data_IF_603498503684
#
_entry.id   IF_603498503684
#
_cell.length_a   1.000
_cell.length_b   1.000
_cell.length_c   1.000
_cell.angle_alpha   90.00
_cell.angle_beta   90.00
_cell.angle_gamma   90.00
#
_symmetry.space_group_name_H-M   'P 1'
#
loop_
_entity.id
_entity.type
_entity.pdbx_description
1 polymer ?
#
# COMPACT_ATOMS: atom_id res chain seq x y z
N UNK A 1 17.11 10.10 4.65
CA UNK A 1 18.08 9.05 4.69
C UNK A 1 18.19 8.50 5.64
N UNK A 2 17.60 7.52 5.74
CA UNK A 2 17.91 6.38 7.02
C UNK A 2 18.70 5.21 6.63
N UNK A 3 20.41 5.16 6.88
CA UNK A 3 20.96 4.43 6.80
C UNK A 3 21.09 3.77 7.38
N UNK A 4 20.52 2.96 8.58
CA UNK A 4 20.27 1.33 9.19
C UNK A 4 19.23 1.90 10.06
N UNK A 5 18.62 0.48 10.38
CA UNK A 5 17.39 0.44 11.04
C UNK A 5 18.46 -0.72 12.23
N UNK A 6 18.15 -0.04 13.41
CA UNK A 6 19.21 -1.49 14.31
C UNK A 6 18.24 -2.41 14.91
N UNK A 7 17.19 -2.15 15.32
CA UNK A 7 15.87 -3.33 15.62
C UNK A 7 15.24 -2.52 14.69
N UNK A 8 14.38 -3.66 14.11
CA UNK A 8 13.45 -3.75 12.99
C UNK A 8 12.08 -3.76 13.85
N UNK A 9 10.91 -2.73 13.72
CA UNK A 9 9.74 -3.25 14.39
C UNK A 9 9.56 -2.59 15.81
N UNK A 10 10.91 -1.62 16.39
CA UNK A 10 10.76 -0.94 17.79
C UNK A 10 10.45 0.05 17.36
N UNK A 11 10.73 1.26 16.67
CA UNK A 11 10.46 2.43 16.30
C UNK A 11 9.26 2.41 15.52
N UNK A 12 8.42 3.43 15.79
CA UNK A 12 6.75 3.91 15.37
C UNK A 12 6.99 5.23 14.12
N UNK A 13 6.87 5.09 13.21
CA UNK A 13 6.43 6.33 11.90
C UNK A 13 5.33 6.46 11.84
N UNK A 14 4.74 7.77 10.54
CA UNK A 14 3.70 7.85 9.96
C UNK A 14 4.15 7.78 8.64
N UNK A 15 3.73 6.90 7.25
CA UNK A 15 3.85 7.12 6.08
C UNK A 15 3.43 8.20 5.53
N UNK A 16 2.43 8.83 6.21
CA UNK A 16 1.71 9.93 5.52
C UNK A 16 2.23 10.99 5.75
N UNK A 17 2.66 11.17 7.29
CA UNK A 17 3.75 11.90 7.65
C UNK A 17 4.86 12.26 7.01
N UNK A 18 5.48 11.51 6.22
CA UNK A 18 6.80 11.62 5.35
C UNK A 18 6.31 12.03 4.00
N UNK A 19 5.05 11.33 3.74
CA UNK A 19 4.74 11.90 2.30
C UNK A 19 4.75 13.44 2.29
N UNK A 20 3.59 13.57 3.56
CA UNK A 20 3.61 15.11 3.55
C UNK A 20 4.49 16.31 3.52
N UNK A 21 5.66 15.76 4.54
CA UNK A 21 7.30 16.29 4.67
C UNK A 21 7.58 16.49 2.55
N UNK A 22 7.63 15.28 1.88
CA UNK A 22 8.09 15.08 0.54
C UNK A 22 7.47 16.41 0.00
N UNK A 23 6.32 16.35 -0.06
CA UNK A 23 4.72 16.96 -0.87
C UNK A 23 5.27 18.58 -0.81
N UNK A 24 5.03 18.59 0.50
CA UNK A 24 6.00 20.19 0.82
C UNK A 24 7.22 20.57 0.23
N UNK A 25 8.76 19.93 0.41
CA UNK A 25 9.04 19.84 -0.31
C UNK A 25 9.72 20.32 -1.61
N UNK A 26 8.32 19.35 -2.30
CA UNK A 26 8.25 19.10 -3.75
C UNK A 26 7.18 21.08 -4.40
N UNK A 27 7.08 21.36 -3.63
CA UNK A 27 5.50 22.55 -3.56
C UNK A 27 6.50 23.94 -3.96
N UNK A 28 7.66 23.56 -2.63
CA UNK A 28 8.66 24.57 -2.74
C UNK A 28 9.38 25.23 -4.03
N UNK A 29 10.18 23.83 -4.47
CA UNK A 29 10.89 23.49 -5.37
C UNK A 29 10.53 23.59 -6.55
N UNK A 30 9.45 23.09 -6.95
CA UNK A 30 8.37 23.13 -8.29
C UNK A 30 7.64 24.23 -8.54
N UNK A 31 7.20 25.32 -8.89
CA UNK A 31 6.19 26.27 -8.96
C UNK A 31 5.62 25.29 -9.70
N UNK A 32 5.41 24.68 -10.47
CA UNK A 32 4.82 24.33 -11.36
C UNK A 32 4.12 22.43 -10.88
N UNK A 33 4.64 22.34 -9.48
CA UNK A 33 3.62 21.24 -9.12
C UNK A 33 2.32 21.53 -7.87
N UNK A 34 1.27 20.67 -8.35
CA UNK A 34 0.06 20.76 -7.71
C UNK A 34 -0.22 19.57 -6.86
N UNK A 35 -0.95 19.93 -5.70
CA UNK A 35 -1.68 18.59 -4.82
C UNK A 35 -2.96 18.85 -5.00
N UNK A 36 -3.73 18.01 -5.14
CA UNK A 36 -4.97 17.55 -5.62
C UNK A 36 -5.56 16.63 -4.24
N UNK A 37 -6.82 16.77 -3.38
CA UNK A 37 -7.12 16.45 -2.32
C UNK A 37 -8.85 16.84 -2.27
N UNK A 38 -9.70 15.85 -2.02
CA UNK A 38 -11.39 15.52 -1.64
C UNK A 38 -11.62 16.14 -0.89
N UNK A 39 -10.80 17.23 -0.39
CA UNK A 39 -11.04 18.30 1.51
C UNK A 39 -10.56 16.90 2.13
N UNK A 40 -9.48 16.19 1.99
CA UNK A 40 -9.02 15.19 3.24
C UNK A 40 -7.19 15.44 3.24
N UNK A 41 -7.10 16.37 2.80
CA UNK A 41 -5.51 16.98 3.32
C UNK A 41 -4.74 16.60 4.76
N UNK A 42 -5.95 17.70 5.52
CA UNK A 42 -5.43 17.59 7.34
C UNK A 42 -5.49 16.02 7.84
N UNK A 43 -6.71 15.49 7.46
CA UNK A 43 -6.76 14.13 7.62
C UNK A 43 -6.38 12.78 7.07
N UNK A 44 -5.61 13.05 6.32
CA UNK A 44 -4.57 12.25 5.59
C UNK A 44 -3.02 12.23 6.14
N UNK A 45 -3.07 14.07 6.80
CA UNK A 45 -1.42 13.76 7.50
C UNK A 45 -0.83 14.33 6.61
N UNK A 46 -1.55 15.68 5.11
CA UNK A 46 -0.96 16.36 4.38
C UNK A 46 -0.66 17.70 5.04
N UNK A 47 -1.41 18.01 6.28
CA UNK A 47 -1.32 19.62 6.14
C UNK A 47 -0.25 20.30 6.52
N UNK A 48 0.83 20.12 6.68
CA UNK A 48 1.96 20.49 6.16
C UNK A 48 2.15 21.51 5.20
N UNK A 49 1.90 20.99 4.36
CA UNK A 49 2.00 21.64 3.13
C UNK A 49 1.47 22.88 2.96
N UNK A 50 0.34 23.11 3.50
CA UNK A 50 -0.56 24.36 4.08
C UNK A 50 0.76 25.35 4.29
N UNK A 51 1.57 25.09 5.30
CA UNK A 51 2.75 25.52 5.37
C UNK A 51 3.48 26.65 4.71
N UNK A 52 3.57 26.28 3.38
CA UNK A 52 4.55 26.92 2.35
C UNK A 52 3.38 26.77 1.16
N UNK A 53 2.31 26.26 0.76
CA UNK A 53 1.34 26.85 -0.20
C UNK A 53 -0.21 27.21 0.07
N UNK A 54 -0.71 27.98 -1.24
CA UNK A 54 -2.31 27.72 -0.29
C UNK A 54 -3.34 27.00 -0.88
N UNK A 55 -4.30 26.90 -0.85
CA UNK A 55 -5.77 26.20 -1.47
C UNK A 55 -5.74 27.16 -2.44
N UNK A 56 -5.93 27.04 -4.26
CA UNK A 56 -6.81 27.22 -4.51
C UNK A 56 -8.23 27.88 -4.74
N UNK A 57 -8.53 28.95 -4.92
CA UNK A 57 -10.42 30.09 -4.18
C UNK A 57 -9.81 31.08 -5.36
N UNK A 58 -11.27 30.51 -6.12
CA UNK A 58 -11.48 30.94 -6.96
C UNK A 58 -12.89 32.36 -6.98
N UNK A 59 -13.26 32.31 -5.33
CA UNK A 59 -13.99 33.91 -5.07
C UNK A 59 -13.58 34.60 -4.14
N UNK A 60 -14.12 35.39 -4.15
CA UNK A 60 -13.69 36.81 -3.74
C UNK A 60 -13.45 36.64 -1.92
N UNK A 61 -12.49 36.83 -1.86
CA UNK A 61 -12.30 36.41 -0.36
C UNK A 61 -12.62 37.01 0.95
N UNK A 62 -13.55 36.59 2.08
CA UNK A 62 -13.88 37.30 3.02
C UNK A 62 -12.47 37.21 4.55
N UNK A 63 -11.71 38.30 4.53
CA UNK A 63 -10.45 38.29 5.08
C UNK A 63 -10.76 37.76 6.73
N UNK A 64 -11.36 37.48 7.29
CA UNK A 64 -12.08 37.37 8.42
C UNK A 64 -12.64 35.90 8.73
N UNK A 65 -12.43 34.79 7.34
CA UNK A 65 -12.74 33.85 7.41
C UNK A 65 -12.20 33.00 7.03
N UNK A 66 -11.33 33.20 5.75
CA UNK A 66 -10.75 32.64 5.05
C UNK A 66 -9.43 32.52 5.13
N UNK A 67 -9.12 30.76 5.31
CA UNK A 67 -7.56 30.68 5.61
C UNK A 67 -6.86 30.70 4.49
N UNK A 68 -5.57 30.26 4.76
CA UNK A 68 -4.69 30.87 3.83
C UNK A 68 -4.89 30.27 1.85
N UNK A 69 -5.52 30.95 1.45
CA UNK A 69 -6.29 30.78 0.03
C UNK A 69 -5.76 32.11 -1.13
N UNK A 70 -5.70 31.65 -2.58
CA UNK A 70 -5.40 32.27 -3.05
C UNK A 70 -5.61 32.08 -4.97
N UNK A 71 -5.74 33.21 -5.29
CA UNK A 71 -6.99 32.53 -6.58
C UNK A 71 -5.66 31.31 -7.62
N UNK A 72 -4.09 31.81 -6.90
CA UNK A 72 -3.11 30.77 -8.04
C UNK A 72 -2.76 30.10 -6.94
N UNK A 73 -2.79 29.53 -6.11
CA UNK A 73 -2.64 28.33 -5.11
C UNK A 73 -3.38 27.31 -5.66
N UNK A 74 -1.81 26.36 -5.27
CA UNK A 74 -1.38 25.23 -6.07
C UNK A 74 -1.52 23.81 -5.38
N UNK A 75 -2.72 23.75 -4.04
CA UNK A 75 -3.44 23.12 -3.34
C UNK A 75 -4.73 22.98 -3.87
N UNK A 76 -5.76 22.00 -4.72
CA UNK A 76 -6.89 22.07 -5.00
C UNK A 76 -7.56 21.22 -4.16
N UNK A 77 -8.24 21.51 -3.38
CA UNK A 77 -9.46 20.77 -2.70
C UNK A 77 -10.65 21.39 -3.08
N UNK A 78 -10.98 19.91 -3.46
CA UNK A 78 -12.34 19.67 -3.62
C UNK A 78 -13.55 18.37 -3.91
N UNK A 79 -14.46 18.14 -2.74
CA UNK A 79 -15.27 17.05 -2.55
C UNK A 79 -15.64 16.60 -3.94
N UNK A 80 -14.99 15.97 -4.76
CA UNK A 80 -15.57 15.55 -5.76
C UNK A 80 -13.88 14.92 -6.68
N UNK A 81 -13.71 13.88 -6.32
CA UNK A 81 -12.51 12.98 -7.31
C UNK A 81 -12.38 13.18 -8.81
N UNK A 82 -13.03 12.73 -9.29
CA UNK A 82 -13.85 12.78 -10.36
C UNK A 82 -13.41 14.09 -11.25
N UNK A 83 -14.04 15.00 -10.51
CA UNK A 83 -13.29 16.85 -10.88
C UNK A 83 -12.02 16.82 -10.88
N UNK A 84 -11.39 16.71 -9.52
CA UNK A 84 -9.88 16.86 -9.45
C UNK A 84 -9.12 16.48 -10.20
N UNK A 85 -9.58 14.75 -10.71
CA UNK A 85 -9.04 13.88 -11.35
C UNK A 85 -8.81 14.41 -13.12
N UNK A 86 -9.90 14.94 -13.32
CA UNK A 86 -9.88 15.46 -14.40
C UNK A 86 -9.18 16.98 -14.64
N UNK A 87 -8.90 17.57 -13.74
CA UNK A 87 -8.32 19.12 -13.85
C UNK A 87 -6.58 18.73 -13.70
N UNK A 88 -6.57 17.54 -12.97
CA UNK A 88 -4.59 16.66 -12.71
C UNK A 88 -4.55 16.16 -13.80
N UNK A 89 -5.11 15.93 -14.52
CA UNK A 89 -4.86 15.03 -16.11
C UNK A 89 -4.40 16.38 -17.05
N UNK A 90 -5.58 17.45 -17.16
CA UNK A 90 -4.97 18.55 -17.81
C UNK A 90 -3.62 19.12 -17.24
N UNK A 91 -3.44 19.45 -15.68
CA UNK A 91 -1.97 19.52 -15.56
C UNK A 91 -0.84 18.46 -16.35
N UNK A 92 -1.27 17.31 -16.08
CA UNK A 92 -0.19 16.29 -16.46
C UNK A 92 -0.09 16.24 -18.29
N UNK A 93 -1.45 16.64 -18.89
CA UNK A 93 -1.10 16.88 -20.45
C UNK A 93 -0.14 18.49 -20.56
N UNK A 94 -0.30 19.04 -20.01
CA UNK A 94 0.42 20.73 -20.15
C UNK A 94 2.03 20.29 -19.78
N UNK A 95 2.62 19.25 -19.20
CA UNK A 95 3.61 18.67 -18.78
C UNK A 95 4.42 19.21 -17.33
N UNK A 96 3.38 19.55 -16.54
CA UNK A 96 3.52 19.74 -15.57
C UNK A 96 3.07 18.84 -14.30
N UNK A 97 3.71 18.59 -13.26
CA UNK A 97 3.58 17.30 -12.55
C UNK A 97 2.89 17.79 -11.14
N UNK A 98 2.17 16.62 -11.14
CA UNK A 98 1.23 16.39 -9.94
C UNK A 98 0.87 15.20 -9.25
N UNK A 99 0.24 15.61 -7.97
CA UNK A 99 -0.42 14.43 -7.07
C UNK A 99 -1.95 14.54 -6.51
N UNK A 100 -2.49 13.19 -6.62
CA UNK A 100 -3.75 12.92 -6.18
C UNK A 100 -3.96 12.28 -4.81
N UNK A 101 -4.75 12.73 -3.61
CA UNK A 101 -4.31 12.35 -2.59
C UNK A 101 -5.75 12.45 -2.19
N UNK A 102 -6.26 11.11 -1.55
CA UNK A 102 -7.43 10.37 -1.29
C UNK A 102 -7.86 9.29 -0.78
N UNK A 103 -9.01 8.97 -0.02
CA UNK A 103 -9.45 7.61 1.09
C UNK A 103 -9.57 6.74 -0.51
N UNK A 104 -8.91 5.97 0.48
CA UNK A 104 -8.87 4.24 -0.45
C UNK A 104 -10.48 3.78 -1.33
N UNK A 105 -11.24 4.12 -0.11
CA UNK A 105 -12.42 3.72 -0.50
C UNK A 105 -13.37 4.47 -1.94
N UNK A 106 -12.75 5.69 -2.19
CA UNK A 106 -13.07 6.74 -2.77
C UNK A 106 -12.69 6.95 -4.37
N UNK A 107 -11.38 6.21 -4.06
CA UNK A 107 -10.45 6.13 -5.60
C UNK A 107 -11.33 5.10 -6.53
N UNK A 108 -12.13 4.66 -6.62
CA UNK A 108 -12.68 3.82 -7.49
C UNK A 108 -13.93 4.49 -8.11
N UNK A 109 -14.27 6.06 -8.21
CA UNK A 109 -14.97 6.76 -8.45
C UNK A 109 -13.87 7.32 -9.98
N UNK A 110 -12.72 8.13 -9.99
CA UNK A 110 -12.22 8.33 -10.81
C UNK A 110 -11.58 6.70 -12.14
N UNK A 111 -12.39 5.73 -12.04
CA UNK A 111 -11.95 4.25 -12.43
C UNK A 111 -12.21 4.71 -14.07
N UNK A 112 -13.24 4.95 -14.53
CA UNK A 112 -13.50 5.48 -15.81
C UNK A 112 -12.45 6.09 -16.68
N UNK A 113 -12.28 7.29 -15.97
CA UNK A 113 -11.78 8.16 -16.29
C UNK A 113 -9.86 7.84 -16.61
N UNK A 114 -9.39 7.29 -15.14
CA UNK A 114 -8.45 6.19 -15.30
C UNK A 114 -7.85 5.86 -16.62
N UNK A 115 -8.64 4.78 -16.72
CA UNK A 115 -8.94 3.70 -18.31
C UNK A 115 -8.59 4.57 -19.19
N UNK A 116 -9.67 5.43 -19.53
CA UNK A 116 -9.12 6.71 -21.01
C UNK A 116 -7.65 7.37 -20.34
N UNK A 117 -7.32 7.85 -19.05
CA UNK A 117 -6.24 8.21 -19.60
C UNK A 117 -4.91 7.49 -19.71
N UNK A 118 -4.85 5.95 -19.01
CA UNK A 118 -4.21 4.93 -19.64
C UNK A 118 -4.19 5.01 -21.20
N UNK A 119 -5.53 4.98 -21.98
CA UNK A 119 -5.30 5.08 -23.34
C UNK A 119 -4.84 6.07 -23.68
N UNK A 120 -4.92 7.19 -23.36
CA UNK A 120 -4.29 8.97 -24.06
C UNK A 120 -2.77 8.36 -23.99
N UNK A 121 -1.90 8.00 -22.55
CA UNK A 121 -0.82 7.53 -22.49
C UNK A 121 -0.12 6.30 -23.84
N UNK A 122 -1.33 5.96 -23.66
CA UNK A 122 -0.47 4.29 -24.46
C UNK A 122 -0.43 4.84 -25.88
N UNK A 123 -1.54 6.04 -26.55
CA UNK A 123 -1.41 6.36 -27.78
C UNK A 123 -0.96 7.04 -28.15
N UNK A 124 0.29 8.14 -27.17
CA UNK A 124 0.89 9.21 -27.20
C UNK A 124 2.25 8.57 -27.44
N UNK A 125 2.68 7.38 -26.91
CA UNK A 125 3.90 6.90 -27.11
C UNK A 125 4.14 5.95 -28.22
N UNK A 126 2.65 6.56 -29.40
CA UNK A 126 3.05 6.07 -30.49
C UNK A 126 3.28 6.58 -31.44
N UNK A 127 3.76 8.36 -30.71
CA UNK A 127 3.30 9.67 -31.93
C UNK A 127 4.70 10.21 -31.28
N UNK A 128 5.90 10.14 -32.56
CA UNK A 128 7.11 10.39 -32.06
C UNK A 128 7.62 11.77 -31.67
N UNK A 129 6.70 12.71 -32.18
CA UNK A 129 7.10 14.02 -31.67
C UNK A 129 6.17 14.51 -30.55
N UNK A 130 5.95 13.74 -29.85
CA UNK A 130 5.08 13.79 -28.10
C UNK A 130 6.02 13.41 -27.29
N UNK A 131 6.36 14.54 -26.36
CA UNK A 131 6.84 14.49 -25.19
C UNK A 131 6.77 13.36 -24.29
N UNK A 132 7.11 12.59 -23.66
CA UNK A 132 6.83 11.97 -22.38
C UNK A 132 6.40 13.03 -21.54
N UNK A 133 4.84 12.37 -20.58
CA UNK A 133 3.82 13.16 -20.15
C UNK A 133 4.45 12.43 -18.42
N UNK A 134 4.19 13.58 -17.74
CA UNK A 134 4.79 13.15 -15.88
C UNK A 134 3.39 12.40 -15.82
N UNK A 135 3.93 11.02 -15.14
CA UNK A 135 3.00 9.84 -14.30
C UNK A 135 2.21 10.74 -13.63
N UNK A 136 0.33 9.79 -13.81
CA UNK A 136 -0.39 9.99 -12.69
C UNK A 136 -0.31 9.38 -11.95
N UNK A 137 0.22 10.13 -10.61
CA UNK A 137 0.54 10.04 -9.47
C UNK A 137 -0.80 9.82 -8.19
N UNK A 138 -1.22 8.77 -7.61
CA UNK A 138 -2.35 8.52 -6.80
C UNK A 138 -2.03 8.38 -5.21
N UNK A 139 -2.27 8.44 -4.76
CA UNK A 139 -2.05 8.62 -2.74
C UNK A 139 -3.00 7.85 -2.35
N UNK A 140 -3.05 6.76 -2.36
CA UNK A 140 -4.27 6.03 -1.58
C UNK A 140 -3.89 6.05 0.17
N UNK A 141 -5.09 6.89 0.93
CA UNK A 141 -4.62 6.58 2.25
C UNK A 141 -6.38 6.38 2.64
N UNK A 142 -6.08 6.27 3.87
CA UNK A 142 -7.13 5.86 5.17
C UNK A 142 -8.17 4.73 4.65
N UNK A 143 -6.80 3.36 4.38
CA UNK A 143 -6.73 2.21 4.32
C UNK A 143 -7.82 1.69 4.71
N UNK A 144 -8.12 0.71 3.88
CA UNK A 144 -10.15 -0.48 4.26
C UNK A 144 -9.80 -1.21 5.80
N UNK A 145 -8.63 -1.79 6.15
CA UNK A 145 -8.05 -1.86 7.37
C UNK A 145 -8.07 -0.93 8.34
N UNK A 146 -8.20 0.15 8.48
CA UNK A 146 -8.30 1.38 9.33
C UNK A 146 -8.99 2.79 9.30
N UNK A 147 -10.28 1.98 8.58
CA UNK A 147 -11.47 2.22 8.38
C UNK A 147 -12.81 1.74 9.55
N UNK A 148 -12.60 0.88 10.45
CA UNK A 148 -13.12 0.21 11.42
C UNK A 148 -14.14 1.18 12.06
N UNK A 149 -13.60 2.54 12.34
CA UNK A 149 -14.49 3.54 12.94
C UNK A 149 -15.65 4.14 12.13
N UNK A 150 -15.56 4.02 10.91
CA UNK A 150 -16.60 5.17 9.97
C UNK A 150 -16.95 3.54 9.51
N UNK A 151 -16.83 2.33 9.52
CA UNK A 151 -17.55 1.47 8.80
C UNK A 151 -17.51 1.05 7.72
N UNK A 152 -18.27 -0.15 6.92
CA UNK A 152 -18.26 -0.92 5.45
C UNK A 152 -18.30 0.75 4.19
N UNK A 153 -18.61 1.30 4.65
CA UNK A 153 -18.70 2.79 3.39
C UNK A 153 -17.81 3.01 3.26
N UNK A 154 -16.35 3.14 4.35
CA UNK A 154 -14.98 3.95 3.78
C UNK A 154 -14.02 2.38 3.49
N UNK A 155 -14.73 1.44 3.64
CA UNK A 155 -13.41 -0.02 3.11
C UNK A 155 -13.63 -0.92 1.84
N UNK A 156 -12.94 -0.25 0.85
CA UNK A 156 -12.58 -1.06 0.05
C UNK A 156 -11.45 -0.63 -0.96
N UNK A 157 -10.66 -1.95 -0.81
CA UNK A 157 -9.34 -1.84 -2.00
C UNK A 157 -10.00 -2.08 -3.44
N UNK A 158 -11.04 -1.62 -4.07
CA UNK A 158 -11.50 -2.02 -5.08
C UNK A 158 -10.14 -1.68 -6.45
N UNK A 159 -10.04 -0.78 -6.61
CA UNK A 159 -9.42 0.25 -7.68
C UNK A 159 -7.58 -0.71 -7.27
N UNK A 160 -7.48 -1.28 -6.50
CA UNK A 160 -6.07 -2.42 -7.04
C UNK A 160 -6.46 -3.22 -7.59
N UNK A 161 -6.97 -4.03 -7.32
CA UNK A 161 -7.42 -5.36 -8.19
C UNK A 161 -7.99 -4.64 -9.70
N UNK A 162 -8.78 -3.42 -9.99
CA UNK A 162 -9.11 -3.13 -11.18
C UNK A 162 -7.94 -2.86 -11.93
N UNK A 163 -6.88 -1.90 -11.54
CA UNK A 163 -5.76 -1.74 -12.21
C UNK A 163 -4.95 -2.45 -12.39
N UNK A 164 -4.55 -3.47 -11.76
CA UNK A 164 -4.02 -4.50 -11.63
C UNK A 164 -4.36 -5.72 -12.77
N UNK A 165 -5.67 -5.77 -13.46
CA UNK A 165 -6.46 -6.58 -14.49
C UNK A 165 -6.39 -5.89 -15.83
N UNK A 166 -5.99 -4.36 -15.79
CA UNK A 166 -5.33 -3.93 -16.95
C UNK A 166 -4.34 -3.77 -17.63
N UNK A 167 -4.66 -4.40 -18.87
CA UNK A 167 -3.84 -5.25 -19.55
C UNK A 167 -2.46 -4.27 -20.41
N UNK A 168 -2.22 -2.90 -20.07
CA UNK A 168 -1.68 -2.24 -20.34
C UNK A 168 -0.35 -2.40 -20.61
N UNK A 169 0.34 -2.31 -19.33
CA UNK A 169 1.59 -2.84 -19.14
C UNK A 169 2.15 -1.41 -18.59
N UNK A 170 1.41 -0.09 -17.73
CA UNK A 170 1.47 0.58 -17.62
C UNK A 170 0.99 1.43 -16.23
N UNK A 171 0.68 0.37 -15.33
CA UNK A 171 0.14 0.82 -14.00
C UNK A 171 1.45 0.15 -13.29
N UNK A 172 1.89 0.78 -12.24
CA UNK A 172 2.31 -0.12 -10.68
C UNK A 172 1.34 0.25 -9.57
N UNK A 173 1.23 -0.74 -8.85
CA UNK A 173 0.45 -0.42 -7.27
C UNK A 173 1.94 -0.79 -6.56
N UNK A 174 2.02 0.56 -5.29
CA UNK A 174 2.91 0.12 -4.41
C UNK A 174 2.62 0.17 -3.10
N UNK A 175 3.23 -0.69 -2.47
CA UNK A 175 2.76 -1.15 -1.25
C UNK A 175 3.95 -1.28 -0.36
N UNK A 176 4.42 0.41 0.21
CA UNK A 176 5.36 0.51 0.69
C UNK A 176 5.08 -0.26 2.67
N UNK A 177 5.99 -0.76 2.76
CA UNK A 177 6.06 -1.85 4.59
C UNK A 177 6.08 -0.73 5.45
N UNK A 178 6.73 0.74 5.37
CA UNK A 178 6.99 1.35 6.34
C UNK A 178 6.83 3.19 5.93
N UNK A 179 7.77 3.89 6.38
CA UNK A 179 7.98 4.92 6.23
C UNK A 179 8.77 5.23 5.41
N UNK A 180 9.79 4.61 5.15
CA UNK A 180 11.15 4.68 4.33
C UNK A 180 10.86 4.11 3.15
N UNK A 181 10.18 2.92 2.97
CA UNK A 181 9.59 2.59 1.91
C UNK A 181 8.84 3.13 1.13
N UNK A 182 7.87 4.23 2.53
CA UNK A 182 6.85 5.53 1.18
C UNK A 182 7.92 6.33 0.66
N UNK A 183 9.23 6.94 1.38
CA UNK A 183 9.88 7.85 0.75
C UNK A 183 10.50 7.46 -0.43
N UNK A 184 11.00 6.14 -0.19
CA UNK A 184 11.39 5.69 -1.94
C UNK A 184 10.40 5.80 -3.17
N UNK A 185 8.89 5.45 -2.52
CA UNK A 185 7.93 5.12 -3.46
C UNK A 185 7.75 6.24 -4.01
N UNK A 186 7.73 7.50 -2.82
CA UNK A 186 7.46 9.25 -3.67
C UNK A 186 8.67 9.55 -4.65
N UNK A 187 9.59 9.01 -4.24
CA UNK A 187 10.81 9.71 -5.11
C UNK A 187 10.38 8.59 -6.75
N UNK A 188 10.49 7.52 -6.61
CA UNK A 188 10.27 6.52 -7.72
C UNK A 188 8.76 7.04 -8.52
N UNK A 189 7.75 7.43 -7.82
CA UNK A 189 6.54 8.21 -8.52
C UNK A 189 6.94 9.38 -9.14
N UNK A 190 7.43 10.51 -8.20
CA UNK A 190 7.59 11.92 -9.00
C UNK A 190 8.62 11.46 -10.06
N UNK A 191 8.67 10.89 -10.13
CA UNK A 191 10.80 10.71 -11.58
C UNK A 191 9.82 9.87 -12.30
N UNK A 192 8.91 9.34 -12.38
CA UNK A 192 7.56 8.34 -13.61
C UNK A 192 7.43 8.94 -14.50
N UNK A 193 7.29 9.02 -15.56
CA UNK A 193 6.71 9.23 -17.12
C UNK A 193 5.78 8.05 -17.45
N UNK A 194 4.77 8.64 -18.35
CA UNK A 194 4.17 7.82 -19.06
C UNK A 194 3.51 6.73 -18.28
N UNK A 195 3.23 6.52 -16.93
CA UNK A 195 2.78 5.82 -16.23
C UNK A 195 1.36 5.84 -15.46
N UNK A 196 0.65 5.03 -14.68
CA UNK A 196 0.03 4.94 -13.70
C UNK A 196 0.91 4.55 -12.32
N UNK A 197 1.12 5.26 -11.03
CA UNK A 197 1.62 5.15 -9.75
C UNK A 197 0.31 4.99 -8.96
N UNK A 198 -0.20 3.93 -8.13
CA UNK A 198 -1.07 3.51 -7.49
C UNK A 198 -0.38 3.49 -5.90
N UNK A 199 -0.28 4.38 -5.01
CA UNK A 199 0.60 4.21 -3.75
C UNK A 199 -0.34 4.06 -2.63
N UNK A 200 -0.44 2.55 -2.07
CA UNK A 200 -1.20 2.91 -0.67
C UNK A 200 -0.86 2.15 0.11
N UNK A 201 -1.21 3.29 1.58
CA UNK A 201 -0.35 2.98 3.00
C UNK A 201 -1.25 3.33 4.01
N UNK A 202 -1.27 3.17 5.53
CA UNK A 202 -1.96 3.73 6.74
C UNK A 202 -1.28 4.92 6.93
N UNK A 203 -2.45 6.13 7.10
CA UNK A 203 -1.89 7.33 7.91
C UNK A 203 -1.73 7.59 9.18
N UNK A 204 -1.84 6.03 9.71
CA UNK A 204 -1.09 5.91 10.84
C UNK A 204 0.21 5.90 11.56
N UNK A 205 0.51 5.68 12.72
CA UNK A 205 2.02 5.29 13.32
C UNK A 205 1.77 3.85 12.98
N UNK A 206 2.94 3.29 12.48
CA UNK A 206 3.51 2.04 11.62
C UNK A 206 5.08 1.64 12.19
N UNK A 207 5.01 0.16 12.64
CA UNK A 207 6.68 -0.13 12.74
C UNK A 207 7.14 -0.03 11.59
N UNK A 208 8.92 0.72 11.88
CA UNK A 208 9.90 0.66 10.86
C UNK A 208 10.57 -0.50 10.91
N UNK A 209 10.98 -0.82 9.65
CA UNK A 209 11.44 -2.27 9.39
C UNK A 209 12.92 -2.10 8.45
N UNK A 210 12.42 -1.32 7.53
CA UNK A 210 13.51 -1.42 6.64
C UNK A 210 14.55 0.23 6.53
N UNK A 211 15.45 -0.14 6.45
CA UNK A 211 16.32 1.02 5.98
C UNK A 211 16.21 1.56 4.55
N UNK A 212 16.98 2.78 4.19
CA UNK A 212 16.72 3.89 2.70
C UNK A 212 17.83 2.98 1.58
N UNK A 213 18.72 1.66 1.85
CA UNK A 213 18.82 0.65 1.07
C UNK A 213 18.47 -0.45 0.57
N UNK A 214 17.58 -0.70 1.76
CA UNK A 214 16.97 -2.09 1.16
C UNK A 214 15.07 -1.53 0.77
N UNK A 215 15.06 -0.19 0.54
CA UNK A 215 13.72 0.40 0.18
C UNK A 215 14.63 0.44 -1.35
N UNK A 216 15.36 0.89 -1.78
CA UNK A 216 15.97 1.14 -2.83
C UNK A 216 16.00 -0.05 -3.56
N UNK A 217 16.72 -0.88 -3.14
CA UNK A 217 16.93 -2.34 -3.61
C UNK A 217 16.08 -2.69 -3.88
N UNK A 218 14.75 -2.58 -3.51
CA UNK A 218 13.37 -3.07 -3.69
C UNK A 218 12.49 -2.96 -4.93
N UNK A 219 12.89 -1.71 -5.29
CA UNK A 219 12.48 -1.24 -6.71
C UNK A 219 13.07 -1.47 -7.76
N UNK A 220 14.92 -1.24 -7.63
CA UNK A 220 15.94 -2.25 -8.40
C UNK A 220 15.88 -3.37 -8.55
N UNK A 221 15.46 -4.17 -8.26
CA UNK A 221 15.17 -5.78 -8.29
C UNK A 221 13.65 -6.42 -8.58
N UNK A 222 13.03 -5.52 -8.79
CA UNK A 222 11.58 -6.09 -9.37
C UNK A 222 10.79 -6.47 -7.95
N UNK A 223 10.74 -5.27 -7.26
CA UNK A 223 9.65 -5.31 -6.30
C UNK A 223 9.54 -6.06 -5.18
N UNK A 224 10.19 -7.11 -4.74
CA UNK A 224 10.47 -7.42 -3.76
C UNK A 224 11.57 -8.21 -3.05
N UNK A 225 11.74 -7.98 -1.97
CA UNK A 225 12.87 -9.14 -1.02
C UNK A 225 13.06 -9.71 0.46
N UNK A 226 13.83 -10.28 0.40
CA UNK A 226 13.73 -11.15 1.63
C UNK A 226 14.36 -10.22 3.15
N UNK A 227 13.08 -9.91 4.08
CA UNK A 227 13.68 -9.53 5.39
C UNK A 227 14.60 -10.33 6.50
N UNK A 228 15.87 -10.29 6.21
CA UNK A 228 17.09 -10.89 6.90
C UNK A 228 16.93 -11.48 8.16
N UNK A 229 16.27 -10.35 8.94
CA UNK A 229 16.03 -10.35 10.50
C UNK A 229 15.12 -10.89 10.88
N UNK A 230 14.36 -11.59 10.06
CA UNK A 230 13.08 -12.54 10.48
C UNK A 230 13.61 -13.83 9.82
N UNK A 231 14.13 -14.12 8.67
CA UNK A 231 14.48 -15.34 7.42
C UNK A 231 15.51 -16.06 7.74
N UNK A 232 14.76 -17.49 7.54
CA UNK A 232 16.05 -18.46 7.68
C UNK A 232 16.43 -18.81 6.28
N UNK A 233 17.57 -18.89 5.62
CA UNK A 233 18.22 -19.41 4.68
C UNK A 233 17.44 -20.42 3.74
N UNK A 234 17.64 -21.55 4.58
CA UNK A 234 16.53 -22.91 4.38
C UNK A 234 15.17 -23.21 4.76
N UNK A 235 14.38 -22.08 4.24
CA UNK A 235 13.11 -22.51 4.82
C UNK A 235 12.16 -23.74 4.70
N UNK A 236 11.44 -23.97 5.27
CA UNK A 236 10.37 -25.47 5.39
C UNK A 236 9.07 -24.39 4.51
N UNK A 237 8.97 -23.25 4.87
CA UNK A 237 7.82 -22.32 4.19
C UNK A 237 8.12 -20.97 4.43
N UNK A 238 7.42 -20.30 3.19
CA UNK A 238 7.52 -18.98 3.11
C UNK A 238 6.60 -17.90 3.34
N UNK A 239 6.85 -16.82 4.03
CA UNK A 239 5.63 -15.94 4.08
C UNK A 239 5.82 -14.98 3.07
N UNK A 240 5.06 -14.51 2.71
CA UNK A 240 4.98 -12.82 1.62
C UNK A 240 3.43 -11.93 2.19
N UNK A 241 3.77 -10.74 2.14
CA UNK A 241 3.16 -9.92 2.01
C UNK A 241 3.13 -8.10 0.87
N UNK A 242 2.17 -7.57 1.07
CA UNK A 242 2.21 -6.55 0.30
C UNK A 242 1.04 -5.49 0.73
N UNK A 243 1.35 -4.43 1.65
CA UNK A 243 1.15 -3.33 2.23
C UNK A 243 1.36 -3.58 3.80
N UNK A 244 1.17 -2.69 4.03
CA UNK A 244 2.03 -2.19 6.03
C UNK A 244 1.57 -2.73 6.63
N UNK A 245 -0.06 -2.94 7.12
CA UNK A 245 -0.90 -3.25 8.24
C UNK A 245 -0.78 -5.21 8.16
N UNK A 246 -0.81 -5.74 6.97
CA UNK A 246 -0.75 -6.81 6.58
C UNK A 246 0.69 -7.64 6.82
N UNK A 247 1.61 -7.09 6.42
CA UNK A 247 3.11 -7.04 6.59
C UNK A 247 3.20 -7.17 7.89
N UNK A 248 2.82 -6.35 8.82
CA UNK A 248 2.92 -6.08 10.40
C UNK A 248 2.40 -7.72 10.84
N UNK A 249 0.94 -7.89 10.12
CA UNK A 249 0.34 -8.83 11.08
C UNK A 249 1.39 -10.20 10.64
N UNK A 250 2.01 -9.83 9.39
CA UNK A 250 2.89 -11.44 8.79
C UNK A 250 3.72 -11.86 9.83
N UNK A 251 4.62 -10.75 10.15
CA UNK A 251 5.96 -10.36 11.08
C UNK A 251 5.59 -11.16 12.59
N UNK A 252 4.72 -11.00 12.99
CA UNK A 252 4.43 -10.90 14.17
C UNK A 252 3.26 -12.57 14.15
N UNK A 253 2.89 -13.12 13.16
CA UNK A 253 2.49 -14.55 13.16
C UNK A 253 3.44 -15.35 12.91
N UNK A 254 4.87 -14.64 12.31
CA UNK A 254 5.90 -15.85 12.37
C UNK A 254 7.07 -15.59 13.51
N UNK A 255 6.82 -14.30 14.42
CA UNK A 255 7.84 -14.30 16.10
C UNK A 255 6.43 -15.25 16.69
N UNK A 256 5.17 -15.11 16.70
CA UNK A 256 4.56 -16.23 17.68
C UNK A 256 5.17 -18.13 16.95
N UNK A 257 5.05 -17.94 15.68
CA UNK A 257 5.61 -19.59 15.01
C UNK A 257 7.20 -19.86 15.65
N UNK A 258 7.97 -18.71 15.35
CA UNK A 258 9.55 -19.54 16.03
C UNK A 258 9.41 -19.74 17.51
N UNK A 259 8.07 -18.89 18.47
CA UNK A 259 7.98 -18.97 20.08
C UNK A 259 7.94 -20.71 19.82
N UNK A 260 6.50 -20.82 19.35
CA UNK A 260 5.72 -22.11 19.07
C UNK A 260 6.36 -23.12 18.55
N UNK A 261 7.39 -23.03 17.51
CA UNK A 261 7.71 -24.10 17.14
C UNK A 261 9.06 -23.41 16.46
N UNK A 262 10.32 -23.79 17.29
CA UNK A 262 11.76 -22.85 16.95
C UNK A 262 12.64 -23.77 16.42
N UNK A 263 12.06 -24.77 15.54
CA UNK A 263 12.71 -25.29 14.75
C UNK A 263 12.35 -25.65 13.72
N UNK A 264 10.95 -24.62 13.35
CA UNK A 264 10.45 -24.34 11.88
C UNK A 264 11.24 -23.31 11.31
N UNK A 265 12.30 -23.30 9.94
CA UNK A 265 12.44 -21.82 9.22
C UNK A 265 11.62 -21.68 8.45
N UNK A 266 11.33 -20.10 8.49
CA UNK A 266 10.79 -19.33 8.25
C UNK A 266 11.38 -18.68 7.26
N UNK A 267 11.00 -18.15 5.89
CA UNK A 267 10.95 -17.03 5.18
C UNK A 267 10.61 -15.61 5.18
N UNK A 268 10.59 -14.59 5.29
CA UNK A 268 9.11 -13.79 4.73
C UNK A 268 9.86 -12.78 3.76
N UNK A 269 9.01 -12.77 2.42
CA UNK A 269 9.21 -12.15 1.47
C UNK A 269 8.20 -11.03 1.21
N UNK A 270 8.85 -9.89 1.53
CA UNK A 270 7.91 -8.35 1.32
C UNK A 270 7.87 -7.85 -0.10
N UNK A 271 6.74 -8.07 -0.43
CA UNK A 271 5.90 -7.29 -1.84
C UNK A 271 5.82 -5.86 -2.04
N UNK A 272 6.81 -5.01 -2.58
CA UNK A 272 7.01 -3.21 -2.71
C UNK A 272 6.12 -2.92 -3.65
N UNK A 273 5.91 -3.75 -4.99
CA UNK A 273 5.15 -3.54 -6.14
C UNK A 273 4.80 -4.56 -6.83
N UNK A 274 3.46 -4.40 -7.39
CA UNK A 274 2.91 -5.29 -8.10
C UNK A 274 2.49 -4.78 -9.58
N UNK A 275 2.63 -4.76 -10.79
CA UNK A 275 1.96 -4.56 -12.01
C UNK A 275 1.29 -5.89 -12.81
N UNK A 276 0.58 -5.66 -13.63
CA UNK A 276 -0.60 -6.34 -14.75
C UNK A 276 0.66 -7.71 -14.60
N UNK A 277 -0.01 -9.06 -14.00
CA UNK A 277 0.52 -10.73 -14.20
C UNK A 277 1.68 -11.00 -13.67
N UNK A 278 2.46 -9.27 -12.68
CA UNK A 278 3.86 -9.37 -12.21
C UNK A 278 3.71 -8.95 -10.84
N UNK A 279 5.29 -9.38 -10.07
CA UNK A 279 5.71 -8.93 -9.03
C UNK A 279 6.66 -7.69 -9.51
N UNK A 280 6.56 -6.56 -9.31
CA UNK A 280 7.61 -5.17 -9.33
C UNK A 280 6.97 -4.20 -10.37
N UNK A 281 7.62 -3.79 -10.90
CA UNK A 281 7.21 -2.42 -11.68
C UNK A 281 7.06 -2.55 -13.38
N UNK A 282 6.20 -1.92 -13.99
CA UNK A 282 6.13 -1.94 -15.44
C UNK A 282 7.77 -2.15 -15.98
N UNK A 283 8.68 -1.49 -15.48
CA UNK A 283 10.07 -1.44 -16.13
C UNK A 283 11.17 -2.48 -15.71
N UNK A 284 10.60 -2.85 -14.44
CA UNK A 284 11.08 -4.51 -13.87
C UNK A 284 9.88 -5.37 -12.63
N UNK A 285 10.04 -6.71 -13.60
CA UNK A 285 9.20 -7.68 -12.98
C UNK A 285 10.19 -8.95 -12.69
N UNK A 286 10.33 -9.35 -11.80
CA UNK A 286 10.39 -10.55 -11.00
C UNK A 286 10.69 -11.31 -12.45
N UNK A 287 10.82 -12.19 -12.90
CA UNK A 287 11.56 -13.27 -13.89
C UNK A 287 11.32 -14.71 -12.88
N UNK A 288 10.99 -15.86 -13.39
CA UNK A 288 10.80 -16.61 -12.89
C UNK A 288 11.98 -17.87 -12.04
N UNK A 289 13.08 -17.02 -12.46
CA UNK A 289 14.43 -17.78 -11.82
C UNK A 289 14.82 -16.60 -10.39
N UNK A 290 14.52 -15.61 -10.43
CA UNK A 290 14.33 -14.54 -9.41
C UNK A 290 13.35 -14.69 -8.38
N UNK A 291 11.86 -15.54 -8.80
CA UNK A 291 11.37 -15.95 -8.45
C UNK A 291 11.70 -16.54 -7.31
N UNK A 292 11.84 -17.90 -8.18
CA UNK A 292 12.08 -19.35 -7.34
C UNK A 292 13.61 -19.12 -6.29
N UNK A 293 14.30 -17.89 -6.26
CA UNK A 293 15.25 -17.51 -5.57
C UNK A 293 14.83 -16.89 -4.48
N UNK A 294 13.72 -16.09 -4.43
CA UNK A 294 12.94 -15.63 -3.05
C UNK A 294 11.82 -16.55 -2.73
N UNK A 295 11.01 -17.10 -3.12
CA UNK A 295 9.79 -17.85 -2.75
C UNK A 295 10.19 -19.52 -2.56
N UNK A 296 11.81 -19.65 -3.27
CA UNK A 296 11.96 -21.16 -3.47
C UNK A 296 11.12 -21.75 -4.74
N UNK A 297 11.58 -22.74 -4.95
CA UNK A 297 10.68 -23.93 -5.96
C UNK A 297 9.47 -24.60 -5.59
N UNK A 298 9.71 -25.28 -4.65
CA UNK A 298 8.59 -25.92 -3.87
C UNK A 298 7.98 -25.55 -2.50
N UNK A 299 8.38 -24.91 -1.69
CA UNK A 299 7.98 -25.05 -0.60
C UNK A 299 6.50 -23.77 -0.38
N UNK A 300 5.64 -24.33 0.83
CA UNK A 300 4.20 -23.87 0.71
C UNK A 300 4.42 -22.29 0.90
N UNK A 301 3.55 -21.76 0.38
CA UNK A 301 3.50 -19.97 -0.05
C UNK A 301 2.52 -19.40 0.96
N UNK A 302 2.59 -18.68 2.13
CA UNK A 302 1.09 -18.27 3.07
C UNK A 302 1.56 -16.81 2.56
N UNK A 303 1.06 -16.07 1.78
CA UNK A 303 0.40 -14.50 1.20
C UNK A 303 -0.93 -14.08 1.84
N UNK A 304 -0.11 -12.37 2.41
CA UNK A 304 -1.48 -11.67 3.17
C UNK A 304 -0.86 -10.37 2.59
N UNK A 305 -2.38 -9.87 1.84
CA UNK A 305 -2.20 -9.10 0.67
C UNK A 305 -3.08 -7.78 1.45
N UNK A 306 -3.11 -6.54 1.02
CA UNK A 306 -3.81 -5.65 1.76
C UNK A 306 -4.92 -5.86 0.79
N UNK A 307 -5.26 -6.11 -0.43
CA UNK A 307 -6.06 -5.80 -1.19
C UNK A 307 -7.13 -7.57 -1.17
N UNK A 308 -7.36 -7.16 -2.19
CA UNK A 308 -8.51 -8.97 -2.35
C UNK A 308 -7.60 -10.18 -3.03
N UNK A 309 -7.71 -11.41 -2.28
CA UNK A 309 -6.73 -12.58 -1.75
C UNK A 309 -6.36 -13.15 -3.15
N UNK A 310 -7.62 -12.96 -4.11
CA UNK A 310 -7.68 -13.49 -5.45
C UNK A 310 -6.58 -12.43 -6.41
N UNK A 311 -6.83 -11.16 -6.63
CA UNK A 311 -5.96 -10.07 -7.25
C UNK A 311 -4.70 -10.85 -7.11
N UNK A 312 -3.97 -11.10 -5.80
CA UNK A 312 -2.33 -11.50 -5.58
C UNK A 312 -2.39 -13.31 -6.15
N UNK A 313 -3.11 -13.99 -5.85
CA UNK A 313 -3.11 -15.05 -6.33
C UNK A 313 -2.89 -15.34 -7.31
N UNK A 314 -3.69 -14.35 -8.37
CA UNK A 314 -3.50 -14.47 -9.73
C UNK A 314 -2.23 -13.96 -10.12
N UNK A 315 -1.62 -13.42 -9.85
CA UNK A 315 -0.20 -12.79 -10.01
C UNK A 315 0.71 -13.23 -9.89
N UNK A 316 0.36 -14.46 -8.52
CA UNK A 316 1.41 -15.57 -8.08
C UNK A 316 1.17 -16.92 -9.26
N UNK A 317 0.32 -17.21 -9.68
CA UNK A 317 -0.06 -18.18 -10.23
C UNK A 317 0.96 -18.37 -11.60
N UNK A 318 1.44 -16.90 -12.10
CA UNK A 318 2.15 -16.45 -12.94
C UNK A 318 3.82 -17.31 -12.55
N UNK A 319 4.07 -17.23 -11.24
CA UNK A 319 5.27 -17.92 -11.44
C UNK A 319 5.49 -19.13 -10.50
N UNK A 320 4.18 -20.09 -10.15
CA UNK A 320 4.04 -20.71 -9.41
C UNK A 320 2.66 -21.74 -9.51
N UNK A 321 2.45 -23.14 -8.84
CA UNK A 321 1.61 -23.89 -9.01
C UNK A 321 0.79 -23.46 -7.53
N UNK A 322 -1.13 -23.25 -7.79
CA UNK A 322 -2.01 -22.67 -7.02
C UNK A 322 -1.16 -23.58 -5.45
N UNK A 323 -1.48 -25.01 -5.92
CA UNK A 323 -1.24 -25.91 -4.83
C UNK A 323 -0.64 -25.58 -3.38
N UNK A 324 0.65 -24.68 -4.04
CA UNK A 324 1.30 -23.96 -3.00
C UNK A 324 1.02 -22.52 -2.31
N UNK A 325 -0.12 -22.35 -2.87
CA UNK A 325 -0.33 -20.75 -2.03
C UNK A 325 -1.69 -20.90 -1.29
N UNK A 326 -1.60 -20.02 -0.12
CA UNK A 326 -2.62 -19.51 0.96
C UNK A 326 -2.13 -18.11 1.00
N UNK A 327 -3.92 -17.27 0.04
CA UNK A 327 -3.80 -16.03 -0.01
C UNK A 327 -4.83 -15.69 1.19
N UNK A 328 -4.40 -14.55 1.82
CA UNK A 328 -5.29 -13.95 3.07
C UNK A 328 -4.95 -12.58 2.35
N UNK A 329 -6.63 -11.73 2.26
CA UNK A 329 -6.45 -10.17 2.08
C UNK A 329 -8.25 -10.30 2.97
N UNK A 330 -8.36 -8.58 1.99
CA UNK A 330 -9.28 -7.85 2.29
C UNK A 330 -10.65 -8.71 1.59
N UNK A 331 -11.49 -9.47 2.36
CA UNK A 331 -12.92 -10.03 1.85
C UNK A 331 -13.82 -9.23 2.01
N UNK A 332 -14.33 -8.04 2.01
CA UNK A 332 -15.72 -7.41 2.56
C UNK A 332 -16.43 -7.95 3.54
N UNK A 333 -15.43 -8.38 4.55
CA UNK A 333 -15.76 -8.34 5.78
C UNK A 333 -15.74 -7.74 6.90
N UNK A 334 -15.69 -6.21 6.46
CA UNK A 334 -15.72 -5.31 7.33
C UNK A 334 -16.76 -4.82 7.98
N UNK A 335 -17.08 -3.78 8.70
CA UNK A 335 -17.22 -3.10 9.28
C UNK A 335 -17.39 -1.93 10.40
N UNK A 336 -18.40 -1.29 11.00
CA UNK A 336 -17.92 -0.58 12.39
C UNK A 336 -17.27 -1.80 13.88
N UNK A 337 -15.65 -1.38 13.72
CA UNK A 337 -15.04 -2.70 14.83
C UNK A 337 -14.08 -2.31 15.57
N UNK A 338 -12.98 -2.89 16.08
CA UNK A 338 -11.72 -2.93 16.05
C UNK A 338 -11.22 -2.90 15.62
N UNK A 339 -9.49 -2.62 15.25
CA UNK A 339 -8.47 -2.94 13.95
C UNK A 339 -7.80 -4.14 14.04
N UNK A 340 -8.07 -4.72 15.52
CA UNK A 340 -7.51 -6.21 15.10
C UNK A 340 -8.80 -7.27 15.08
N UNK A 341 -10.41 -6.77 15.48
CA UNK A 341 -10.97 -7.36 15.01
C UNK A 341 -11.18 -7.34 13.44
N UNK A 342 -11.38 -6.24 12.67
CA UNK A 342 -11.44 -6.07 11.40
C UNK A 342 -10.24 -6.70 10.51
N UNK A 343 -9.16 -7.02 10.73
CA UNK A 343 -8.16 -8.16 10.27
C UNK A 343 -8.78 -9.78 10.56
N UNK A 344 -9.17 -10.31 11.68
CA UNK A 344 -9.84 -11.55 12.23
C UNK A 344 -10.91 -11.63 11.12
N UNK A 345 -11.83 -11.12 11.13
CA UNK A 345 -12.91 -10.74 10.54
C UNK A 345 -12.59 -11.52 9.07
N UNK A 346 -11.60 -10.74 8.33
CA UNK A 346 -10.88 -11.21 6.75
C UNK A 346 -10.13 -12.24 6.78
N UNK A 347 -10.16 -12.69 8.21
CA UNK A 347 -8.80 -13.80 8.22
C UNK A 347 -7.57 -13.65 7.81
N UNK A 348 -7.27 -12.32 8.00
CA UNK A 348 -5.90 -12.09 7.46
C UNK A 348 -4.75 -11.51 8.71
N UNK A 349 -5.20 -11.66 10.41
CA UNK A 349 -4.38 -11.47 11.40
C UNK A 349 -3.38 -12.25 11.62
N UNK A 350 -2.24 -12.22 12.17
CA UNK A 350 -1.30 -13.01 13.07
C UNK A 350 -2.02 -14.22 13.34
N UNK A 351 -2.83 -14.74 13.95
CA UNK A 351 -2.95 -15.64 14.44
C UNK A 351 -4.15 -16.41 13.68
N UNK A 352 -4.61 -16.22 12.67
CA UNK A 352 -4.91 -16.88 11.27
C UNK A 352 -3.80 -17.63 10.47
N UNK A 353 -3.04 -16.48 9.93
CA UNK A 353 -1.77 -16.88 9.36
C UNK A 353 -1.28 -17.82 9.94
N UNK A 354 -1.09 -18.24 11.49
CA UNK A 354 -0.50 -18.65 12.47
C UNK A 354 -1.19 -20.20 12.17
N UNK A 355 -2.39 -20.27 12.69
CA UNK A 355 -3.35 -21.76 12.13
C UNK A 355 -3.15 -21.93 11.08
N UNK A 356 -2.93 -21.43 9.57
CA UNK A 356 -2.44 -22.37 8.06
C UNK A 356 -1.79 -22.96 8.34
N UNK A 357 -0.53 -22.54 9.12
CA UNK A 357 1.12 -23.16 9.87
C UNK A 357 0.52 -24.60 10.79
N UNK A 358 -0.26 -24.29 11.27
CA UNK A 358 -0.76 -25.19 12.27
C UNK A 358 -1.37 -26.19 11.76
N UNK A 359 -2.25 -25.93 10.87
CA UNK A 359 -3.20 -26.96 10.19
C UNK A 359 -2.00 -27.96 9.05
N UNK A 360 -1.18 -26.96 8.49
CA UNK A 360 0.09 -27.67 7.69
C UNK A 360 0.63 -28.58 8.10
N UNK A 361 0.97 -28.54 9.28
CA UNK A 361 1.74 -29.22 10.34
C UNK A 361 1.06 -29.91 11.39
N UNK A 362 -0.18 -29.98 11.30
CA UNK A 362 -1.19 -31.40 11.69
C UNK A 362 -1.24 -30.96 13.59
N UNK A 363 -0.65 -29.76 13.96
CA UNK A 363 -0.74 -29.57 15.20
C UNK A 363 -1.74 -29.18 15.69
N UNK A 364 -2.81 -29.77 16.10
CA UNK A 364 -4.06 -29.90 16.94
C UNK A 364 -3.79 -28.87 18.06
N UNK A 365 -2.87 -28.86 18.59
CA UNK A 365 -2.55 -28.40 20.17
C UNK A 365 -2.27 -26.64 19.80
N UNK A 366 -1.62 -26.67 18.90
CA UNK A 366 -1.73 -25.26 18.39
C UNK A 366 -3.22 -24.50 17.92
N UNK A 367 -3.66 -25.33 16.76
CA UNK A 367 -4.76 -24.87 16.37
C UNK A 367 -5.82 -24.23 17.19
N UNK A 368 -5.90 -25.44 18.28
CA UNK A 368 -6.99 -25.23 19.68
C UNK A 368 -6.43 -23.53 20.62
N UNK A 369 -4.63 -23.20 20.54
CA UNK A 369 -4.29 -22.14 21.30
C UNK A 369 -4.84 -20.88 20.64
N UNK A 370 -4.38 -20.88 18.85
CA UNK A 370 -4.86 -19.78 17.97
C UNK A 370 -6.30 -19.56 18.21
N UNK A 371 -7.17 -20.18 17.82
CA UNK A 371 -8.44 -20.06 17.81
C UNK A 371 -9.20 -20.07 19.07
N UNK A 372 -8.02 -20.51 20.50
CA UNK A 372 -8.75 -19.64 21.53
C UNK A 372 -8.07 -18.32 21.48
N UNK A 373 -7.18 -17.43 20.99
CA UNK A 373 -6.49 -16.15 21.41
C UNK A 373 -7.65 -15.46 20.40
N UNK A 374 -7.77 -15.52 19.19
CA UNK A 374 -9.18 -15.02 18.69
C UNK A 374 -10.61 -14.81 18.96
N UNK A 375 -11.02 -16.12 19.68
CA UNK A 375 -11.93 -16.29 20.00
C UNK A 375 -11.98 -14.65 21.39
N UNK A 376 -10.81 -15.03 22.45
CA UNK A 376 -10.74 -14.00 23.40
C UNK A 376 -10.71 -12.62 23.32
N UNK A 377 -10.20 -12.21 22.02
CA UNK A 377 -10.03 -10.72 21.29
C UNK A 377 -11.33 -10.66 21.12
N UNK A 378 -11.71 -11.02 20.08
CA UNK A 378 -13.41 -11.33 19.65
C UNK A 378 -14.04 -10.54 21.61
N UNK A 379 -14.42 -11.92 21.83
CA UNK A 379 -15.37 -11.31 23.42
C UNK A 379 -14.92 -10.04 23.65
N UNK A 380 -13.80 -9.63 24.31
CA UNK A 380 -13.16 -8.29 24.70
C UNK A 380 -13.55 -7.60 23.61
N UNK A 381 -13.15 -7.50 22.43
CA UNK A 381 -13.78 -6.15 21.44
C UNK A 381 -15.32 -6.02 21.23
N UNK A 382 -16.40 -7.03 21.34
CA UNK A 382 -17.86 -6.98 21.91
C UNK A 382 -17.86 -6.36 22.97
N UNK A 383 -17.30 -7.08 24.49
CA UNK A 383 -17.90 -6.24 25.78
C UNK A 383 -16.72 -4.95 25.86
N UNK A 384 -16.19 -4.54 25.14
CA UNK A 384 -14.90 -3.11 25.84
C UNK A 384 -15.03 -2.45 24.50
N UNK A 385 -15.10 -2.55 23.10
CA UNK A 385 -14.52 -1.68 22.08
C UNK A 385 -13.30 -1.52 22.15
N UNK A 386 -12.33 -2.37 22.76
CA UNK A 386 -11.25 -1.73 22.10
C UNK A 386 -10.79 -3.69 22.22
N UNK A 387 -9.79 -3.67 21.14
CA UNK A 387 -8.83 -4.99 21.27
C UNK A 387 -7.96 -5.99 22.18
N UNK A 388 -7.36 -7.16 22.31
CA UNK A 388 -6.60 -7.37 23.93
C UNK A 388 -5.45 -7.41 22.91
N UNK A 389 -5.59 -7.45 21.91
CA UNK A 389 -4.26 -7.74 20.80
C UNK A 389 -4.01 -6.43 20.22
N UNK A 390 -2.62 -5.53 20.46
CA UNK A 390 -2.03 -4.59 20.04
C UNK A 390 -1.13 -4.66 19.01
#
# INVERSE_FOLDING_TARGET
MIDRVDNPGEEIFSAAKKIGELLTAELEKDPHFYFFSPDETTSNKFDQIFDVEKRAWGVLRQEEWDLPEAADGRIVEMLSENVLFSVMTGHLMNGERAMLGSYEAFLPIITSQLLQQIKFIKQSLAVEWRKPSPAVNLLSTSVCWRQDHNGFTHQSPALISQLLSIPSGLVNCIFPIDDVAAEEAYHFMINSENVVNLTTFDKNERPRYIDSHHAKFQFDNGGASIFQFISDEKPDLVFTAAGDIVSHETIEAIKILKQDLPELKIRFVGINALTYRGIGTVDKKLSKTEFENLFTKEKPIIANFHGYPETLENILENYTSRSRLRVHGFCEEGSTTTPFEMLRRNAASRYDLALDVARLLKRDDLVTKYESALAQNHIHAVEYGTDLIV
#
